data_IF_937246602792
#
_entry.id   IF_937246602792
#
_cell.length_a   1.000
_cell.length_b   1.000
_cell.length_c   1.000
_cell.angle_alpha   90.00
_cell.angle_beta   90.00
_cell.angle_gamma   90.00
#
_symmetry.space_group_name_H-M   'P 1'
#
loop_
_entity.id
_entity.type
_entity.pdbx_description
1 polymer ?
#
# COMPACT_ATOMS: atom_id res chain seq x y z
N UNK A 1 8.56 14.39 -14.77
CA UNK A 1 7.90 14.15 -13.17
C UNK A 1 7.58 15.63 -13.33
N UNK A 2 5.49 15.74 -13.53
CA UNK A 2 5.16 16.51 -13.68
C UNK A 2 3.92 17.08 -12.85
N UNK A 3 3.61 16.57 -11.98
CA UNK A 3 2.31 16.75 -10.68
C UNK A 3 3.54 16.26 -9.01
N UNK A 4 3.25 16.99 -8.44
CA UNK A 4 2.64 16.89 -6.66
C UNK A 4 1.63 16.51 -6.56
N UNK A 5 1.04 15.44 -5.58
CA UNK A 5 -0.44 15.29 -5.11
C UNK A 5 -0.40 15.27 -3.60
N UNK A 6 -0.78 16.37 -2.97
CA UNK A 6 -1.55 16.02 -1.34
C UNK A 6 -2.39 15.15 -1.41
N UNK A 7 -2.73 14.28 -0.41
CA UNK A 7 -4.02 13.30 -0.19
C UNK A 7 -4.42 13.18 0.98
N UNK A 8 -5.59 13.80 1.39
CA UNK A 8 -5.56 13.47 2.87
C UNK A 8 -6.95 12.41 3.75
N UNK A 9 -6.44 11.54 3.88
CA UNK A 9 -6.97 10.48 4.42
C UNK A 9 -7.68 10.86 5.80
N UNK A 10 -9.00 10.22 6.19
CA UNK A 10 -9.88 10.70 7.09
C UNK A 10 -10.27 9.10 7.52
N UNK A 11 -9.22 8.20 8.78
CA UNK A 11 -10.09 7.07 9.20
C UNK A 11 -10.46 7.19 9.90
N UNK A 12 -11.77 6.44 10.85
CA UNK A 12 -12.53 5.89 11.78
C UNK A 12 -12.49 4.60 11.89
N UNK A 13 -11.93 4.02 13.04
CA UNK A 13 -11.71 2.37 13.05
C UNK A 13 -13.03 2.00 13.27
N UNK A 14 -14.01 2.55 14.26
CA UNK A 14 -15.21 2.13 14.53
C UNK A 14 -16.46 3.32 14.91
N UNK A 15 -17.27 3.33 14.54
CA UNK A 15 -18.57 4.26 15.20
C UNK A 15 -18.59 4.86 16.61
N UNK A 16 -18.04 6.11 16.64
CA UNK A 16 -17.65 6.68 17.78
C UNK A 16 -16.32 6.90 18.57
N UNK A 17 -15.25 5.85 17.45
CA UNK A 17 -13.99 5.67 18.10
C UNK A 17 -13.24 6.80 17.13
N UNK A 18 -12.03 7.23 17.93
CA UNK A 18 -10.80 8.12 17.04
C UNK A 18 -10.95 8.28 15.59
N UNK A 19 -10.79 9.44 15.49
CA UNK A 19 -11.05 9.76 14.05
C UNK A 19 -8.76 10.07 14.08
N UNK A 20 -8.62 9.67 12.93
CA UNK A 20 -7.01 9.69 12.80
C UNK A 20 -7.05 10.54 11.16
N UNK A 21 -6.17 11.45 11.15
CA UNK A 21 -5.58 11.99 9.74
C UNK A 21 -4.65 11.86 9.30
N UNK A 22 -4.28 11.44 8.05
CA UNK A 22 -3.26 10.96 7.71
C UNK A 22 -3.00 11.88 6.36
N UNK A 23 -1.54 12.42 6.11
CA UNK A 23 -1.22 12.87 4.45
C UNK A 23 -0.49 12.21 4.24
N UNK A 24 -0.73 12.15 2.99
CA UNK A 24 0.45 11.37 1.61
C UNK A 24 0.62 12.53 0.72
N UNK A 25 1.87 12.27 0.32
CA UNK A 25 2.26 12.74 -0.73
C UNK A 25 2.80 12.16 -2.30
N UNK A 26 1.95 12.18 -3.42
CA UNK A 26 2.42 11.26 -4.47
C UNK A 26 3.55 11.91 -5.32
N UNK A 27 4.24 11.60 -6.27
CA UNK A 27 4.94 12.41 -7.31
C UNK A 27 4.48 11.73 -8.78
N UNK A 28 4.16 11.84 -9.78
CA UNK A 28 3.60 11.33 -10.46
C UNK A 28 4.27 12.21 -12.30
N UNK A 29 4.19 11.46 -13.43
CA UNK A 29 3.93 12.09 -14.66
C UNK A 29 2.91 12.42 -14.83
N UNK A 30 1.58 11.91 -14.31
CA UNK A 30 0.04 12.25 -14.97
C UNK A 30 -0.35 13.71 -14.74
N UNK A 31 -1.02 14.59 -15.64
CA UNK A 31 -1.15 15.56 -15.35
C UNK A 31 -2.21 15.73 -13.76
N UNK A 32 -2.10 17.00 -13.22
CA UNK A 32 -3.46 17.47 -12.26
C UNK A 32 -4.80 17.10 -12.05
N UNK A 33 -4.82 17.02 -13.75
CA UNK A 33 -6.66 16.99 -14.26
C UNK A 33 -6.60 15.53 -14.82
N UNK A 34 -6.39 14.58 -14.33
CA UNK A 34 -6.08 13.36 -14.81
C UNK A 34 -7.40 12.72 -14.05
N UNK A 35 -8.29 12.01 -14.89
CA UNK A 35 -9.72 12.01 -14.34
C UNK A 35 -9.46 10.69 -13.38
N UNK A 36 -8.87 9.63 -13.79
CA UNK A 36 -8.25 8.43 -12.69
C UNK A 36 -7.02 8.54 -11.45
N UNK A 37 -6.73 9.82 -11.30
CA UNK A 37 -5.78 10.16 -10.54
C UNK A 37 -6.00 9.84 -8.47
N UNK A 38 -7.47 9.28 -8.33
CA UNK A 38 -8.02 9.33 -7.40
C UNK A 38 -8.00 7.49 -7.52
N UNK A 39 -8.37 7.35 -8.55
CA UNK A 39 -8.17 5.48 -8.40
C UNK A 39 -6.76 4.91 -8.50
N UNK A 40 -5.62 5.62 -9.00
CA UNK A 40 -4.24 5.21 -8.95
C UNK A 40 -3.68 5.24 -7.30
N UNK A 41 -4.14 7.03 -6.64
CA UNK A 41 -4.01 6.51 -5.50
C UNK A 41 -4.67 5.35 -4.76
N UNK A 42 -5.98 5.15 -5.13
CA UNK A 42 -6.61 4.25 -3.97
C UNK A 42 -5.94 2.60 -4.30
N UNK A 43 -5.68 1.99 -5.61
CA UNK A 43 -5.15 1.00 -5.89
C UNK A 43 -4.22 0.95 -5.66
N UNK A 44 -2.99 1.77 -5.22
CA UNK A 44 -1.82 2.03 -4.49
C UNK A 44 -2.06 0.93 -2.95
N UNK A 45 -3.42 1.84 -2.03
CA UNK A 45 -3.75 1.20 -1.04
C UNK A 45 -4.57 0.10 -1.04
N UNK A 46 -5.13 -0.98 -1.96
CA UNK A 46 -5.07 -1.84 -2.21
C UNK A 46 -4.33 -2.63 -1.84
N UNK A 47 -3.19 -2.67 -2.64
CA UNK A 47 -2.24 -3.65 -2.36
C UNK A 47 -1.75 -4.17 -1.05
N UNK A 48 -1.56 -3.21 0.00
CA UNK A 48 -1.82 -3.17 1.18
C UNK A 48 -2.84 -4.06 1.79
N UNK A 49 -4.21 -4.04 1.42
CA UNK A 49 -5.07 -5.39 2.29
C UNK A 49 -4.63 -6.77 1.62
N UNK A 50 -3.85 -6.77 0.57
CA UNK A 50 -3.21 -8.00 -0.05
C UNK A 50 -2.06 -8.94 1.34
N UNK A 51 -1.53 -7.60 2.30
CA UNK A 51 -0.01 -8.23 2.90
C UNK A 51 -0.83 -9.55 4.15
N UNK A 52 -2.75 -8.56 4.56
CA UNK A 52 -3.21 -10.10 5.44
C UNK A 52 -2.73 -11.00 5.47
N UNK A 53 -2.90 -11.59 3.65
CA UNK A 53 -2.99 -13.09 2.61
C UNK A 53 -1.28 -13.23 2.91
N UNK A 54 -0.44 -12.62 2.78
CA UNK A 54 1.37 -12.49 3.04
C UNK A 54 1.31 -13.14 3.98
N UNK A 55 0.99 -12.13 5.06
CA UNK A 55 1.25 -12.32 6.65
C UNK A 55 0.62 -13.33 7.13
N UNK A 56 -0.58 -13.74 7.18
CA UNK A 56 -1.27 -14.56 8.05
C UNK A 56 -1.48 -15.78 6.76
N UNK A 57 -2.07 -15.88 6.00
CA UNK A 57 -2.09 -17.34 5.17
C UNK A 57 -0.75 -18.09 4.15
N UNK A 58 -0.08 -16.77 4.00
CA UNK A 58 1.50 -17.41 3.81
C UNK A 58 2.79 -17.50 4.99
N UNK A 59 2.38 -16.80 6.33
CA UNK A 59 3.25 -16.95 7.27
C UNK A 59 4.12 -16.21 6.67
N UNK A 60 4.50 -14.96 6.41
CA UNK A 60 5.57 -14.12 6.07
C UNK A 60 6.60 -13.99 7.04
N UNK A 61 5.40 -13.38 8.05
CA UNK A 61 6.53 -13.08 9.12
C UNK A 61 7.05 -13.83 9.87
N UNK A 62 6.53 -15.17 9.59
CA UNK A 62 7.20 -16.36 10.29
C UNK A 62 7.74 -16.85 10.15
N UNK A 63 8.54 -16.71 8.42
CA UNK A 63 8.96 -16.84 7.40
C UNK A 63 10.69 -16.65 7.72
N UNK A 64 12.01 -17.05 8.81
CA UNK A 64 13.56 -16.91 8.66
C UNK A 64 14.21 -16.53 7.09
N UNK A 65 13.65 -15.99 7.11
CA UNK A 65 13.91 -15.54 5.00
C UNK A 65 15.08 -14.67 5.29
N UNK A 66 16.26 -14.97 5.83
CA UNK A 66 17.79 -14.68 6.23
C UNK A 66 17.82 -13.89 4.70
N UNK A 67 17.65 -12.88 4.17
CA UNK A 67 17.85 -12.07 3.60
C UNK A 67 18.81 -12.28 1.80
N UNK A 68 19.32 -13.71 1.92
CA UNK A 68 20.47 -13.81 0.48
C UNK A 68 19.91 -14.70 -0.40
N UNK A 69 18.92 -15.66 -0.20
CA UNK A 69 18.44 -16.69 -0.73
C UNK A 69 17.10 -16.20 -1.17
N UNK A 70 16.05 -15.75 -0.70
CA UNK A 70 15.01 -15.95 -0.84
C UNK A 70 14.35 -15.88 -2.35
N UNK A 71 15.50 -15.43 -3.53
CA UNK A 71 14.55 -15.59 -4.68
C UNK A 71 14.51 -17.00 -5.40
N UNK A 72 16.00 -17.58 -4.65
CA UNK A 72 15.87 -19.30 -5.39
C UNK A 72 14.92 -19.83 -4.26
N UNK A 73 14.81 -19.36 -3.41
CA UNK A 73 13.68 -20.99 -2.34
C UNK A 73 12.14 -20.50 -3.31
N UNK A 74 12.05 -19.30 -3.75
CA UNK A 74 10.44 -19.17 -4.08
C UNK A 74 10.51 -20.14 -5.99
N UNK A 75 12.11 -20.55 -6.54
CA UNK A 75 11.81 -21.12 -7.88
C UNK A 75 11.91 -22.49 -7.73
N UNK A 76 12.18 -23.08 -6.51
CA UNK A 76 12.32 -24.52 -6.35
C UNK A 76 10.59 -25.43 -5.81
N UNK A 77 9.82 -24.20 -5.68
CA UNK A 77 8.64 -24.99 -5.37
C UNK A 77 7.66 -25.02 -6.65
#
# INVERSE_FOLDING_TARGET
MNTCIAVERIVQERKGGPVTRHKSYYITDHPASHPKLADYVRQNWEIESHHWLLDVHLNDDGDKKYEKNSAENFAQI
#
